data_IF_802487960322
#
_entry.id   IF_802487960322
#
_cell.length_a   1.000
_cell.length_b   1.000
_cell.length_c   1.000
_cell.angle_alpha   90.00
_cell.angle_beta   90.00
_cell.angle_gamma   90.00
#
_symmetry.space_group_name_H-M   'P 1'
#
loop_
_entity.id
_entity.type
_entity.pdbx_description
1 polymer ?
#
# COMPACT_ATOMS: atom_id res chain seq x y z
N UNK A 1 6.43 -10.06 17.61
CA UNK A 1 6.57 -11.51 16.13
C UNK A 1 4.98 -11.43 15.78
N UNK A 2 4.02 -11.76 16.92
CA UNK A 2 2.63 -11.64 16.14
C UNK A 2 2.15 -10.77 15.68
N UNK A 3 2.23 -9.26 16.06
CA UNK A 3 2.00 -8.33 15.55
C UNK A 3 2.17 -7.87 14.48
N UNK A 4 3.38 -8.44 13.96
CA UNK A 4 4.19 -7.97 12.91
C UNK A 4 3.38 -8.77 11.85
N UNK A 5 3.42 -9.85 12.09
CA UNK A 5 2.60 -11.28 11.51
C UNK A 5 1.78 -10.51 10.85
N UNK A 6 0.64 -10.17 11.93
CA UNK A 6 -0.54 -10.02 11.49
C UNK A 6 -0.86 -8.72 10.59
N UNK A 7 -0.05 -7.83 10.67
CA UNK A 7 -0.41 -6.26 10.19
C UNK A 7 -0.04 -6.49 8.59
N UNK A 8 1.44 -7.92 8.22
CA UNK A 8 1.34 -8.31 6.85
C UNK A 8 0.26 -8.49 6.43
N UNK A 9 -0.16 -9.57 6.81
CA UNK A 9 -1.96 -9.92 6.44
C UNK A 9 -2.66 -8.52 6.00
N UNK A 10 -3.38 -7.96 7.21
CA UNK A 10 -3.63 -6.85 7.33
C UNK A 10 -3.80 -5.62 6.14
N UNK A 11 -2.42 -5.89 5.29
CA UNK A 11 -1.62 -4.62 4.12
C UNK A 11 -2.00 -5.26 3.48
N UNK A 12 -1.92 -6.50 2.88
CA UNK A 12 -1.79 -7.30 1.51
C UNK A 12 -3.09 -7.70 1.11
N UNK A 13 -4.63 -8.21 2.47
CA UNK A 13 -6.00 -8.14 1.28
C UNK A 13 -6.54 -7.44 0.53
N UNK A 14 -6.29 -6.11 1.83
CA UNK A 14 -6.99 -5.05 0.85
C UNK A 14 -6.49 -4.56 -0.61
N UNK A 15 -4.90 -5.08 -0.53
CA UNK A 15 -4.38 -4.57 -1.65
C UNK A 15 -4.90 -5.43 -3.21
N UNK A 16 -5.04 -6.81 -2.25
CA UNK A 16 -5.72 -7.22 -3.67
C UNK A 16 -6.98 -7.39 -3.61
N UNK A 17 -7.69 -6.81 -2.89
CA UNK A 17 -9.20 -6.91 -3.01
C UNK A 17 -9.52 -5.75 -4.04
N UNK A 18 -8.84 -4.60 -3.88
CA UNK A 18 -8.74 -3.69 -4.99
C UNK A 18 -8.10 -3.98 -6.30
N UNK A 19 -7.58 -4.76 -6.39
CA UNK A 19 -6.89 -5.56 -7.59
C UNK A 19 -7.98 -6.96 -8.56
N UNK A 20 -8.73 -7.36 -7.88
CA UNK A 20 -10.07 -8.19 -7.72
C UNK A 20 -11.16 -7.09 -8.32
N UNK A 21 -11.52 -6.54 -7.57
CA UNK A 21 -12.82 -5.63 -7.74
C UNK A 21 -12.22 -4.85 -9.00
N UNK A 22 -11.73 -3.77 -9.30
CA UNK A 22 -11.57 -2.65 -9.83
C UNK A 22 -10.60 -2.70 -11.49
N UNK A 23 -11.43 -2.70 -12.43
CA UNK A 23 -10.77 -2.47 -13.61
C UNK A 23 -9.44 -1.69 -13.37
N UNK A 24 -8.52 -1.70 -14.68
CA UNK A 24 -7.17 -1.24 -14.45
C UNK A 24 -7.24 0.34 -15.16
N UNK A 25 -8.25 1.01 -15.24
CA UNK A 25 -8.35 2.42 -15.39
C UNK A 25 -8.94 3.09 -14.48
N UNK A 26 -9.78 2.30 -13.48
CA UNK A 26 -10.19 3.16 -12.08
C UNK A 26 -9.35 2.26 -11.00
N UNK A 27 -8.49 1.59 -10.88
CA UNK A 27 -7.50 0.82 -10.60
C UNK A 27 -6.71 1.95 -9.46
N UNK A 28 -5.80 3.10 -9.70
CA UNK A 28 -5.21 4.02 -9.37
C UNK A 28 -5.63 4.85 -8.29
N UNK A 29 -7.19 5.30 -8.52
CA UNK A 29 -8.12 6.11 -8.08
C UNK A 29 -8.37 5.11 -6.41
N UNK A 30 -8.65 3.83 -6.65
CA UNK A 30 -9.03 2.81 -5.59
C UNK A 30 -8.07 2.73 -4.69
N UNK A 31 -6.73 2.38 -5.25
CA UNK A 31 -5.45 2.43 -4.58
C UNK A 31 -5.29 3.44 -3.78
N UNK A 32 -5.35 4.90 -4.39
CA UNK A 32 -5.44 5.93 -3.90
C UNK A 32 -6.34 6.63 -2.11
N UNK A 33 -7.33 5.28 -2.29
CA UNK A 33 -8.19 5.95 -1.19
C UNK A 33 -7.56 4.44 -0.11
N UNK A 34 -7.44 3.80 -0.81
CA UNK A 34 -6.73 2.35 0.27
C UNK A 34 -5.22 3.47 0.79
N UNK A 35 -4.56 3.39 0.37
CA UNK A 35 -3.10 3.98 0.31
C UNK A 35 -3.88 5.51 1.91
N UNK A 36 -4.82 6.69 1.73
CA UNK A 36 -5.54 7.28 2.74
C UNK A 36 -6.14 6.67 3.79
N UNK A 37 -6.84 5.78 3.76
CA UNK A 37 -7.41 4.93 4.70
C UNK A 37 -6.27 4.62 5.50
N UNK A 38 -4.95 3.87 4.87
CA UNK A 38 -3.89 3.17 5.62
C UNK A 38 -2.83 4.07 5.96
N UNK A 39 -2.79 5.24 5.97
CA UNK A 39 -2.18 6.64 6.32
C UNK A 39 -2.99 7.59 6.96
N UNK A 40 -4.25 7.58 7.42
CA UNK A 40 -5.07 8.36 8.15
C UNK A 40 -4.84 7.16 9.56
N UNK A 41 -4.61 6.09 9.74
CA UNK A 41 -3.74 5.31 10.56
C UNK A 41 -2.46 6.36 11.82
N UNK A 42 -1.90 7.14 10.77
CA UNK A 42 -0.88 7.73 11.80
C UNK A 42 -1.73 9.04 12.59
N UNK A 43 -2.57 9.32 12.48
CA UNK A 43 -3.52 10.01 14.14
C UNK A 43 -3.67 9.32 15.06
N UNK A 44 -3.16 7.65 14.93
CA UNK A 44 -3.33 7.16 16.53
C UNK A 44 -2.10 7.23 17.38
N UNK A 45 -0.96 7.99 16.87
CA UNK A 45 0.20 8.40 17.05
C UNK A 45 -0.28 9.70 18.41
N UNK A 46 -1.20 10.63 17.87
CA UNK A 46 -1.65 11.82 19.03
C UNK A 46 -2.55 10.92 19.96
N UNK A 47 -3.60 10.26 19.80
CA UNK A 47 -3.79 9.73 20.39
C UNK A 47 -3.04 9.03 21.65
N UNK A 48 -2.59 8.23 21.33
CA UNK A 48 -1.04 8.08 22.25
C UNK A 48 -0.15 8.98 22.95
N UNK A 49 -0.01 10.03 22.51
CA UNK A 49 0.93 11.11 23.47
C UNK A 49 -0.03 11.71 24.08
N UNK A 50 -0.91 12.21 24.03
CA UNK A 50 -1.80 12.76 24.89
C UNK A 50 -2.32 11.87 25.90
N UNK A 51 -3.01 10.68 25.74
CA UNK A 51 -3.25 9.97 26.64
C UNK A 51 -1.96 9.44 27.73
N UNK A 52 -0.86 9.17 27.27
CA UNK A 52 0.10 8.94 28.47
C UNK A 52 0.52 10.51 28.90
N UNK A 53 0.33 12.15 28.62
CA UNK A 53 0.48 13.06 29.33
C UNK A 53 -0.76 13.51 30.35
N UNK A 54 -2.39 12.32 30.15
CA UNK A 54 -3.12 12.36 30.99
C UNK A 54 -3.07 11.52 32.69
N UNK A 55 -1.47 11.05 33.03
CA UNK A 55 -1.20 10.20 33.86
C UNK A 55 -1.86 8.74 33.23
N UNK A 56 -2.36 8.47 32.13
CA UNK A 56 -2.58 6.94 31.88
C UNK A 56 -1.60 6.42 31.78
N UNK A 57 -1.54 4.45 32.08
CA UNK A 57 -0.54 3.92 31.81
C UNK A 57 -0.34 3.76 30.65
N UNK A 58 0.54 3.05 29.48
CA UNK A 58 0.78 3.09 28.52
C UNK A 58 -0.51 1.53 27.84
N UNK A 59 -0.45 0.92 29.20
CA UNK A 59 -0.80 -0.49 28.57
C UNK A 59 -2.66 -0.17 28.11
N UNK A 60 -2.84 1.20 28.74
CA UNK A 60 -4.22 1.50 28.70
C UNK A 60 -4.86 2.09 26.65
N UNK A 61 -3.07 2.21 26.21
CA UNK A 61 -3.57 2.56 24.63
C UNK A 61 -4.05 0.84 24.07
N UNK A 62 -3.12 0.13 24.45
CA UNK A 62 -3.11 -1.12 23.78
C UNK A 62 -4.16 -1.89 24.31
N UNK A 63 -5.11 -1.36 25.05
CA UNK A 63 -6.48 -2.02 25.00
C UNK A 63 -7.37 -1.57 24.70
N UNK A 64 -7.22 -0.28 24.31
CA UNK A 64 -8.36 0.81 23.19
C UNK A 64 -7.88 0.55 21.86
N UNK A 65 -6.57 0.01 21.51
CA UNK A 65 -6.69 -0.43 20.35
C UNK A 65 -7.25 -1.98 19.87
N UNK A 66 -6.98 -2.93 21.04
CA UNK A 66 -7.28 -3.82 21.35
C UNK A 66 -9.08 -4.04 21.34
N UNK A 67 -9.39 -3.25 21.87
CA UNK A 67 -10.99 -2.90 21.81
C UNK A 67 -11.53 -2.44 20.27
N UNK A 68 -10.83 -1.40 19.64
CA UNK A 68 -11.10 -1.04 18.55
C UNK A 68 -11.06 -2.44 17.30
N UNK A 69 -10.03 -3.12 17.85
CA UNK A 69 -9.81 -4.36 16.93
C UNK A 69 -10.99 -5.14 16.99
N UNK A 70 -11.50 -5.24 18.18
CA UNK A 70 -12.21 -6.11 18.27
C UNK A 70 -13.80 -5.70 17.89
N UNK A 71 -13.99 -4.92 18.02
CA UNK A 71 -15.25 -4.12 17.09
C UNK A 71 -15.20 -4.53 15.63
N UNK A 72 -13.78 -3.75 15.12
CA UNK A 72 -13.62 -4.03 13.53
C UNK A 72 -13.63 -5.63 12.71
N UNK A 73 -13.23 -6.74 14.09
CA UNK A 73 -13.66 -7.68 13.32
C UNK A 73 -14.72 -8.23 13.09
N UNK A 74 -15.71 -7.57 14.41
CA UNK A 74 -17.45 -8.45 14.46
C UNK A 74 -17.57 -6.65 13.54
N UNK A 75 -17.42 -5.73 12.96
CA UNK A 75 -17.71 -5.13 11.85
C UNK A 75 -17.70 -5.39 10.55
N UNK A 76 -16.69 -6.40 10.31
CA UNK A 76 -16.18 -6.97 9.02
C UNK A 76 -17.19 -8.58 8.80
N UNK A 77 -17.01 -9.03 10.05
CA UNK A 77 -18.05 -10.41 9.80
C UNK A 77 -18.92 -10.34 9.35
N UNK A 78 -20.00 -8.54 9.89
CA UNK A 78 -21.13 -8.54 9.45
C UNK A 78 -21.69 -7.45 8.20
N UNK A 79 -19.97 -6.97 7.86
CA UNK A 79 -20.25 -5.68 7.36
C UNK A 79 -19.88 -5.75 5.66
N UNK A 80 -18.62 -6.83 5.61
CA UNK A 80 -17.90 -7.78 4.41
C UNK A 80 -18.19 -8.60 3.75
N UNK A 81 -18.62 -8.54 2.65
CA UNK A 81 -19.50 -10.14 2.03
C UNK A 81 -18.23 -10.42 1.73
N UNK A 82 -17.81 -11.75 1.54
CA UNK A 82 -16.65 -12.54 0.77
C UNK A 82 -16.30 -12.14 -0.48
N UNK A 83 -15.62 -11.79 -1.48
CA UNK A 83 -15.16 -11.37 -2.48
C UNK A 83 -14.78 -12.63 -3.49
N UNK A 84 -13.94 -13.73 -3.00
CA UNK A 84 -13.41 -14.86 -3.63
C UNK A 84 -14.06 -15.58 -4.86
N UNK A 85 -14.13 -15.56 -6.04
CA UNK A 85 -15.20 -15.81 -6.73
C UNK A 85 -13.97 -16.73 -7.65
N UNK A 86 -14.52 -18.29 -7.67
CA UNK A 86 -13.70 -19.26 -8.40
C UNK A 86 -14.25 -18.73 -9.87
N UNK A 87 -13.24 -18.37 -10.86
CA UNK A 87 -13.76 -18.43 -12.08
C UNK A 87 -13.14 -19.52 -12.47
N UNK A 88 -14.23 -20.29 -13.12
CA UNK A 88 -13.57 -21.33 -13.91
C UNK A 88 -13.24 -21.36 -15.24
N UNK A 89 -11.98 -21.62 -15.26
CA UNK A 89 -11.15 -21.06 -16.78
C UNK A 89 -11.67 -22.26 -17.94
N UNK A 90 -13.07 -22.36 -17.72
CA UNK A 90 -13.84 -23.25 -18.58
C UNK A 90 -14.54 -21.73 -19.56
N UNK A 91 -13.72 -21.78 -20.66
CA UNK A 91 -14.25 -21.04 -22.17
C UNK A 91 -14.74 -22.05 -22.83
N UNK A 92 -16.40 -22.19 -23.09
CA UNK A 92 -16.95 -23.07 -23.40
C UNK A 92 -16.04 -22.98 -24.88
N UNK A 93 -16.08 -24.03 -25.46
CA UNK A 93 -15.42 -24.68 -26.76
C UNK A 93 -13.71 -24.67 -26.79
N UNK A 94 -12.90 -23.88 -25.97
CA UNK A 94 -11.75 -24.06 -26.14
C UNK A 94 -11.46 -25.08 -24.75
N UNK A 95 -11.29 -26.58 -25.83
CA UNK A 95 -10.24 -27.54 -24.87
C UNK A 95 -8.77 -27.15 -24.67
N UNK A 96 -7.84 -26.88 -24.00
CA UNK A 96 -6.62 -26.63 -23.84
C UNK A 96 -5.77 -28.33 -24.00
N UNK A 97 -5.25 -28.74 -25.22
CA UNK A 97 -4.54 -30.32 -25.43
C UNK A 97 -3.73 -29.80 -24.40
N UNK A 98 -3.10 -31.06 -23.75
CA UNK A 98 -1.45 -31.23 -23.09
C UNK A 98 -0.51 -30.25 -23.44
N UNK A 99 -0.57 -30.09 -25.00
CA UNK A 99 0.74 -29.54 -25.84
C UNK A 99 0.21 -28.30 -26.15
N UNK A 100 -0.42 -27.07 -25.39
CA UNK A 100 -0.37 -25.72 -25.25
C UNK A 100 -1.56 -25.18 -26.14
N UNK A 101 -1.63 -26.29 -27.45
CA UNK A 101 -2.20 -25.57 -28.33
C UNK A 101 -3.70 -25.64 -28.81
N UNK A 102 -4.43 -24.07 -28.48
CA UNK A 102 -5.73 -24.10 -28.38
C UNK A 102 -6.05 -24.95 -30.03
N UNK A 103 -7.37 -25.53 -29.88
CA UNK A 103 -7.78 -25.77 -31.14
C UNK A 103 -9.22 -25.39 -31.28
N UNK A 104 -9.55 -24.24 -31.57
CA UNK A 104 -11.12 -24.66 -32.00
C UNK A 104 -12.05 -25.68 -32.20
N UNK A 105 -12.88 -25.69 -31.67
CA UNK A 105 -13.77 -26.96 -32.43
C UNK A 105 -14.40 -26.10 -33.87
N UNK A 106 -13.97 -26.72 -34.81
CA UNK A 106 -15.24 -26.09 -35.93
C UNK A 106 -15.82 -27.66 -35.81
N UNK A 107 -17.19 -27.77 -35.62
CA UNK A 107 -18.46 -28.11 -36.31
C UNK A 107 -19.48 -27.44 -35.20
N UNK A 108 -20.48 -26.80 -36.70
CA UNK A 108 -21.71 -26.42 -36.54
C UNK A 108 -22.18 -24.68 -36.86
N UNK A 109 -22.17 -24.14 -37.42
CA UNK A 109 -23.16 -23.35 -38.03
C UNK A 109 -23.13 -21.72 -37.64
N UNK A 110 -22.59 -20.96 -38.41
CA UNK A 110 -22.85 -19.26 -37.94
C UNK A 110 -23.49 -18.47 -37.29
N UNK A 111 -22.73 -18.47 -36.06
CA UNK A 111 -22.97 -17.66 -34.88
C UNK A 111 -21.95 -16.25 -35.28
N UNK A 112 -22.19 -15.75 -35.34
CA UNK A 112 -21.29 -14.01 -35.67
C UNK A 112 -20.79 -13.75 -34.19
N UNK A 113 -19.64 -13.59 -34.22
CA UNK A 113 -17.95 -13.05 -33.42
C UNK A 113 -19.05 -12.40 -32.21
N UNK A 114 -19.80 -11.80 -32.09
CA UNK A 114 -20.84 -10.97 -31.17
C UNK A 114 -21.60 -11.59 -30.56
N UNK A 115 -22.00 -12.55 -31.24
CA UNK A 115 -23.08 -13.75 -30.16
C UNK A 115 -22.50 -14.45 -29.56
N UNK A 116 -21.24 -15.12 -30.13
CA UNK A 116 -20.39 -15.95 -28.46
C UNK A 116 -19.94 -15.01 -27.52
N UNK A 117 -19.51 -13.76 -28.18
CA UNK A 117 -19.11 -12.98 -26.74
C UNK A 117 -20.09 -12.30 -25.69
N UNK A 118 -21.79 -12.18 -26.47
CA UNK A 118 -22.40 -12.51 -25.72
C UNK A 118 -22.92 -13.22 -25.33
N UNK A 119 -23.00 -14.16 -25.35
CA UNK A 119 -23.09 -15.80 -24.84
C UNK A 119 -22.33 -15.87 -23.76
N UNK A 120 -20.99 -15.86 -23.88
CA UNK A 120 -20.09 -15.68 -22.68
C UNK A 120 -19.84 -14.45 -21.42
N UNK A 121 -20.58 -13.59 -22.12
CA UNK A 121 -21.51 -12.26 -20.66
C UNK A 121 -22.47 -12.93 -20.26
N UNK A 122 -23.02 -13.89 -20.59
CA UNK A 122 -24.33 -14.38 -20.21
C UNK A 122 -24.39 -15.26 -18.84
N UNK A 123 -23.70 -15.81 -18.57
CA UNK A 123 -23.44 -16.50 -17.55
C UNK A 123 -23.87 -15.79 -16.09
N UNK A 124 -25.15 -15.91 -15.94
CA UNK A 124 -25.63 -15.42 -14.32
C UNK A 124 -24.99 -16.37 -13.21
N UNK A 125 -24.16 -16.03 -12.91
CA UNK A 125 -23.46 -16.83 -11.60
C UNK A 125 -24.97 -16.54 -10.54
N UNK A 126 -25.99 -17.38 -9.71
CA UNK A 126 -27.10 -17.08 -9.22
C UNK A 126 -25.94 -16.12 -7.81
N UNK A 127 -26.04 -15.16 -7.23
CA UNK A 127 -25.26 -14.58 -6.01
C UNK A 127 -25.79 -15.20 -5.31
N UNK A 128 -24.57 -15.89 -4.20
CA UNK A 128 -24.98 -16.94 -2.64
C UNK A 128 -25.99 -15.99 -2.20
N UNK A 129 -26.99 -17.03 -0.93
CA UNK A 129 -27.62 -15.93 -0.09
C UNK A 129 -26.30 -15.29 1.15
N UNK A 130 -26.91 -14.12 1.48
CA UNK A 130 -25.97 -13.46 2.55
C UNK A 130 -25.60 -14.74 3.31
N UNK A 131 -26.48 -15.21 4.29
CA UNK A 131 -26.10 -16.54 5.01
C UNK A 131 -25.67 -17.55 4.71
N UNK A 132 -25.35 -17.81 3.65
CA UNK A 132 -24.17 -18.92 2.90
C UNK A 132 -22.64 -17.79 2.75
N UNK A 133 -23.24 -16.51 2.64
CA UNK A 133 -21.78 -16.14 2.82
C UNK A 133 -21.05 -15.53 4.07
N UNK A 134 -21.83 -15.69 5.09
CA UNK A 134 -21.39 -15.57 6.45
C UNK A 134 -20.67 -16.30 6.84
N UNK A 135 -20.82 -18.13 6.38
CA UNK A 135 -20.12 -18.58 6.68
C UNK A 135 -18.09 -18.57 6.74
N UNK A 136 -17.92 -18.50 8.58
CA UNK A 136 -16.52 -18.62 8.68
C UNK A 136 -15.32 -19.30 7.81
N UNK A 137 -16.10 -20.94 7.17
CA UNK A 137 -14.90 -21.39 6.58
C UNK A 137 -15.60 -21.55 5.28
N UNK A 138 -15.20 -21.34 3.87
CA UNK A 138 -16.04 -21.81 2.64
C UNK A 138 -14.74 -22.47 2.26
N UNK A 139 -15.82 -22.99 0.79
CA UNK A 139 -14.40 -23.93 0.15
C UNK A 139 -13.48 -23.21 0.20
N UNK A 140 -12.33 -23.80 0.27
CA UNK A 140 -10.51 -23.80 -0.08
C UNK A 140 -10.17 -24.67 -1.05
N UNK A 141 -9.65 -24.10 -2.01
CA UNK A 141 -9.47 -24.87 -3.42
C UNK A 141 -8.32 -25.79 -2.79
N UNK A 142 -9.17 -27.60 -2.97
CA UNK A 142 -8.26 -28.45 -2.46
C UNK A 142 -7.02 -28.79 -2.84
N UNK A 143 -6.77 -28.42 -4.33
CA UNK A 143 -5.92 -28.61 -4.78
C UNK A 143 -4.67 -27.38 -4.78
N UNK A 144 -4.83 -26.18 -3.99
CA UNK A 144 -4.19 -25.12 -4.01
C UNK A 144 -2.58 -25.30 -3.15
N UNK A 145 -1.53 -25.51 -3.64
CA UNK A 145 -0.20 -25.72 -3.33
C UNK A 145 -0.21 -24.86 -2.59
N UNK A 146 -0.43 -24.69 -1.07
CA UNK A 146 -0.57 -23.36 0.15
C UNK A 146 1.13 -23.41 0.12
N UNK A 147 2.09 -24.60 0.44
CA UNK A 147 3.48 -24.38 0.45
C UNK A 147 4.03 -23.96 -0.65
N UNK A 148 3.84 -24.50 -1.24
CA UNK A 148 4.84 -24.58 -2.94
C UNK A 148 4.49 -22.71 -3.28
N UNK A 149 2.84 -22.19 -3.00
CA UNK A 149 2.87 -20.86 -3.13
C UNK A 149 3.47 -19.86 -2.46
N UNK A 150 3.81 -20.00 -0.99
CA UNK A 150 4.32 -19.52 -0.28
C UNK A 150 5.71 -19.52 -0.72
N UNK A 151 6.61 -20.53 -0.76
CA UNK A 151 7.74 -20.45 -0.97
C UNK A 151 7.98 -20.24 -3.20
N UNK A 152 6.93 -20.27 -4.14
CA UNK A 152 7.12 -19.67 -4.99
C UNK A 152 7.01 -17.65 -4.92
N UNK A 153 6.13 -17.02 -3.62
CA UNK A 153 6.65 -16.02 -3.45
C UNK A 153 7.68 -15.20 -3.23
N UNK A 154 8.68 -15.98 -2.82
CA UNK A 154 10.07 -15.94 -2.79
C UNK A 154 10.58 -15.80 -3.89
N UNK A 155 10.66 -16.52 -5.12
CA UNK A 155 10.99 -15.87 -6.16
C UNK A 155 10.75 -14.73 -6.92
N UNK A 156 9.76 -14.28 -6.66
CA UNK A 156 9.29 -12.88 -7.22
C UNK A 156 10.37 -11.90 -6.22
N UNK A 157 11.65 -11.92 -5.43
CA UNK A 157 12.43 -11.45 -5.17
C UNK A 157 13.90 -11.07 -6.30
N UNK A 158 13.38 -12.18 -7.44
CA UNK A 158 14.79 -12.03 -8.26
C UNK A 158 13.67 -11.23 -9.91
N UNK A 159 12.46 -10.97 -9.44
CA UNK A 159 11.96 -10.13 -10.43
C UNK A 159 12.35 -9.11 -10.67
N UNK A 160 13.64 -8.13 -11.55
CA UNK A 160 13.38 -7.05 -11.17
C UNK A 160 12.64 -5.80 -10.91
N UNK A 161 11.42 -5.69 -11.59
CA UNK A 161 10.46 -4.64 -11.26
C UNK A 161 10.24 -4.41 -9.66
N UNK A 162 9.41 -5.87 -9.41
CA UNK A 162 9.30 -6.78 -8.00
C UNK A 162 9.94 -6.03 -7.27
N UNK A 163 11.73 -5.94 -7.21
CA UNK A 163 12.68 -6.21 -6.12
C UNK A 163 13.20 -4.40 -6.15
N UNK A 164 13.14 -3.56 -7.48
CA UNK A 164 12.74 -2.26 -7.39
C UNK A 164 11.89 -2.08 -6.78
N UNK A 165 10.74 -2.23 -6.64
CA UNK A 165 9.41 -1.81 -6.11
C UNK A 165 9.68 -1.96 -4.17
N UNK A 166 9.91 -2.75 -4.07
CA UNK A 166 10.26 -3.64 -2.71
C UNK A 166 11.39 -2.98 -1.85
N UNK A 167 12.46 -2.70 -2.80
CA UNK A 167 13.34 -1.44 -2.26
C UNK A 167 12.83 -0.05 -2.09
N UNK A 168 12.53 0.37 -2.62
CA UNK A 168 12.17 1.71 -2.96
C UNK A 168 11.60 2.35 -1.58
N UNK A 169 10.17 0.95 -1.99
CA UNK A 169 8.98 1.50 -1.13
C UNK A 169 9.33 1.14 0.53
N UNK A 170 10.36 -0.08 0.93
CA UNK A 170 11.13 -0.41 2.09
C UNK A 170 11.86 1.05 2.38
N UNK A 171 13.16 1.96 1.55
CA UNK A 171 13.21 2.60 1.88
C UNK A 171 12.60 4.42 2.61
N UNK A 172 11.48 4.20 2.00
CA UNK A 172 10.73 5.23 1.79
C UNK A 172 10.07 5.38 3.11
N UNK A 173 9.36 4.29 3.48
CA UNK A 173 8.97 4.03 5.18
C UNK A 173 10.16 3.70 6.15
N UNK A 174 10.95 3.03 5.96
CA UNK A 174 11.98 3.03 6.87
C UNK A 174 12.64 4.37 6.76
N UNK A 175 13.01 5.81 6.00
CA UNK A 175 13.47 6.59 6.27
C UNK A 175 12.50 7.85 6.73
N UNK A 176 10.97 7.21 6.58
CA UNK A 176 9.91 8.38 7.33
C UNK A 176 9.73 7.29 8.50
N UNK A 177 9.95 6.53 8.85
CA UNK A 177 9.60 6.22 10.53
C UNK A 177 10.28 6.55 11.37
N UNK A 178 11.80 6.30 10.96
CA UNK A 178 12.97 6.87 11.62
C UNK A 178 13.32 8.34 11.79
N UNK A 179 13.65 8.83 10.29
CA UNK A 179 13.88 10.19 9.73
C UNK A 179 13.14 11.41 11.09
N UNK A 180 11.58 10.61 11.20
CA UNK A 180 10.91 11.40 11.80
C UNK A 180 10.29 11.28 12.89
N UNK A 181 9.79 9.98 13.20
CA UNK A 181 8.86 9.71 14.21
C UNK A 181 10.50 9.33 15.67
N UNK A 182 11.58 8.80 15.14
CA UNK A 182 12.62 8.39 16.27
C UNK A 182 13.58 9.73 16.42
N UNK A 183 13.78 10.68 15.61
CA UNK A 183 14.90 12.15 15.79
C UNK A 183 13.92 12.74 16.43
N UNK A 184 12.71 12.94 15.78
CA UNK A 184 11.74 14.30 16.54
C UNK A 184 11.52 14.93 17.74
N UNK A 185 10.76 13.62 18.56
CA UNK A 185 10.63 14.29 19.84
C UNK A 185 12.41 14.34 20.20
N UNK A 186 13.25 13.72 20.12
CA UNK A 186 14.74 14.03 20.53
C UNK A 186 15.34 15.25 20.12
N UNK A 187 14.47 16.00 19.11
CA UNK A 187 14.86 17.42 18.29
C UNK A 187 14.44 18.54 19.01
N UNK A 188 12.73 18.24 19.45
CA UNK A 188 11.63 19.34 20.12
C UNK A 188 12.00 19.14 21.18
N UNK A 189 12.10 17.94 22.01
CA UNK A 189 12.81 18.46 23.65
C UNK A 189 13.83 18.87 24.08
N UNK A 190 14.95 18.87 23.14
CA UNK A 190 15.86 19.93 23.43
C UNK A 190 15.42 21.46 23.05
N UNK A 191 16.63 22.17 23.90
CA UNK A 191 16.28 23.80 23.47
C UNK A 191 17.12 23.64 22.60
N UNK A 192 16.09 24.54 21.67
CA UNK A 192 15.95 25.98 22.12
C UNK A 192 14.09 25.84 21.73
N UNK A 193 13.73 24.53 21.55
CA UNK A 193 12.51 24.36 21.45
C UNK A 193 11.72 23.99 22.98
N UNK A 194 12.25 23.06 23.51
CA UNK A 194 11.81 22.66 24.94
C UNK A 194 10.26 22.47 24.87
N UNK A 195 10.00 21.66 24.10
CA UNK A 195 8.37 20.96 23.69
C UNK A 195 7.95 20.09 24.95
N UNK A 196 6.88 20.20 25.73
CA UNK A 196 6.42 19.28 26.18
C UNK A 196 6.68 17.63 25.89
N UNK A 197 7.55 16.59 26.11
CA UNK A 197 7.06 15.03 25.95
C UNK A 197 5.60 14.72 25.06
N UNK A 198 4.61 15.10 25.22
CA UNK A 198 3.04 14.95 25.12
C UNK A 198 2.94 15.95 23.51
N UNK A 199 3.38 16.89 23.55
CA UNK A 199 3.25 17.59 22.35
C UNK A 199 3.83 16.99 21.22
N UNK A 200 4.83 16.10 21.07
CA UNK A 200 5.74 15.58 20.27
C UNK A 200 5.15 14.96 19.05
N UNK A 201 4.20 14.31 19.84
CA UNK A 201 3.07 13.22 18.83
C UNK A 201 2.23 13.96 18.17
N UNK A 202 2.46 15.71 17.78
CA UNK A 202 1.68 16.37 17.36
C UNK A 202 1.95 16.67 15.50
N UNK A 203 3.15 15.90 15.85
CA UNK A 203 4.11 15.93 14.38
C UNK A 203 3.15 14.94 13.03
N UNK A 204 2.07 13.78 14.03
CA UNK A 204 1.63 13.25 13.14
C UNK A 204 -0.01 13.58 12.78
N UNK A 205 0.19 14.73 13.15
CA UNK A 205 -0.81 15.93 12.49
C UNK A 205 -0.51 16.48 11.08
N UNK A 206 0.53 16.61 11.34
CA UNK A 206 1.40 16.81 10.06
C UNK A 206 1.57 16.26 8.75
N UNK A 207 1.48 14.84 9.42
CA UNK A 207 2.44 14.04 8.16
C UNK A 207 0.43 13.65 7.33
N UNK A 208 -0.31 13.54 8.38
CA UNK A 208 -1.83 13.41 8.09
C UNK A 208 -2.69 14.48 7.11
N UNK A 209 -2.04 16.19 7.07
CA UNK A 209 -2.16 17.10 6.58
C UNK A 209 -1.51 16.71 5.14
N UNK A 210 0.34 16.38 5.18
CA UNK A 210 0.31 16.21 3.97
C UNK A 210 -0.39 14.99 3.22
N UNK A 211 -0.61 13.79 3.50
CA UNK A 211 -1.20 12.79 3.49
C UNK A 211 -2.46 13.16 2.87
N UNK A 212 -3.55 14.22 3.25
CA UNK A 212 -4.84 14.80 3.14
C UNK A 212 -4.78 16.06 1.86
N UNK A 213 -3.37 16.55 1.76
CA UNK A 213 -3.20 17.29 0.92
C UNK A 213 -3.14 16.47 -0.56
N UNK A 214 -2.40 14.83 -0.61
CA UNK A 214 -2.19 14.12 -1.84
C UNK A 214 -3.53 13.55 -2.43
N UNK A 215 -4.00 13.03 -1.08
CA UNK A 215 -5.23 12.17 -1.49
C UNK A 215 -6.74 13.19 -1.91
N UNK A 216 -6.29 14.28 -1.39
CA UNK A 216 -7.15 15.35 -2.13
C UNK A 216 -7.42 15.79 -3.69
N UNK A 217 -7.20 16.71 -3.58
CA UNK A 217 -7.05 17.57 -4.97
C UNK A 217 -6.23 16.52 -6.11
N UNK A 218 -5.14 16.03 -5.69
CA UNK A 218 -4.14 15.97 -6.27
C UNK A 218 -3.79 14.29 -7.14
N UNK A 219 -4.73 13.74 -6.04
CA UNK A 219 -5.03 12.29 -6.12
C UNK A 219 -5.14 11.52 -7.77
N UNK A 220 -6.21 12.72 -8.56
CA UNK A 220 -6.66 12.27 -9.97
C UNK A 220 -5.60 12.90 -10.95
N UNK A 221 -4.49 13.16 -10.60
CA UNK A 221 -3.73 14.00 -11.56
C UNK A 221 -2.72 12.69 -12.27
N UNK A 222 -2.50 11.53 -11.70
CA UNK A 222 -1.81 10.49 -11.99
C UNK A 222 -2.41 10.17 -13.18
N UNK A 223 -3.82 9.29 -12.65
CA UNK A 223 -4.48 8.56 -13.50
C UNK A 223 -4.93 9.28 -14.87
N UNK A 224 -4.96 10.94 -14.73
CA UNK A 224 -5.45 11.95 -15.97
C UNK A 224 -3.74 11.59 -16.64
N UNK A 225 -2.86 11.61 -16.09
CA UNK A 225 -1.46 11.64 -16.82
C UNK A 225 -1.46 10.81 -17.64
N UNK A 226 -1.62 8.87 -17.21
CA UNK A 226 -1.37 8.17 -17.77
C UNK A 226 -2.40 8.17 -19.18
N UNK A 227 -3.80 8.50 -18.79
CA UNK A 227 -4.46 8.17 -19.79
C UNK A 227 -4.42 9.29 -21.45
N UNK A 228 -3.63 10.51 -20.89
CA UNK A 228 -3.05 11.21 -21.62
C UNK A 228 -2.12 10.71 -22.85
N UNK A 229 -1.32 9.91 -21.67
CA UNK A 229 0.09 9.30 -22.55
C UNK A 229 -0.36 8.24 -23.17
N UNK A 230 -1.14 7.00 -22.81
CA UNK A 230 -1.97 5.97 -23.34
C UNK A 230 -2.91 6.66 -24.80
N UNK A 231 -3.80 8.01 -24.25
CA UNK A 231 -4.04 8.34 -25.89
C UNK A 231 -2.79 8.85 -27.00
N UNK A 232 -1.77 9.18 -26.35
CA UNK A 232 -0.64 9.36 -27.27
C UNK A 232 -0.39 8.09 -27.87
N UNK A 233 0.10 6.80 -27.37
CA UNK A 233 0.83 6.02 -27.37
C UNK A 233 -0.41 5.12 -28.81
N UNK A 234 -1.42 5.28 -29.16
CA UNK A 234 -2.11 4.61 -29.68
C UNK A 234 -3.04 4.01 -29.32
N UNK A 235 -3.86 4.74 -27.65
CA UNK A 235 -4.14 3.70 -27.02
C UNK A 235 -4.30 2.20 -26.36
N UNK A 236 -2.77 2.28 -26.16
CA UNK A 236 -1.78 1.19 -26.05
C UNK A 236 -1.63 1.59 -24.27
N UNK A 237 -1.79 0.89 -23.27
CA UNK A 237 -1.64 1.08 -22.04
C UNK A 237 -0.26 -0.07 -21.82
N UNK A 238 0.58 1.50 -21.43
CA UNK A 238 1.89 0.41 -20.47
C UNK A 238 2.17 1.15 -18.98
N UNK A 239 1.82 -0.10 -17.75
CA UNK A 239 2.54 -0.02 -16.52
C UNK A 239 3.66 1.17 -16.44
N UNK A 240 4.57 1.69 -16.92
CA UNK A 240 5.13 2.74 -16.89
C UNK A 240 4.61 3.98 -17.02
N UNK A 241 3.45 3.92 -17.27
CA UNK A 241 3.18 5.43 -17.28
C UNK A 241 2.71 6.41 -16.32
N UNK A 242 2.63 5.31 -15.46
CA UNK A 242 2.02 5.70 -14.00
C UNK A 242 3.19 6.19 -13.15
N UNK A 243 4.78 5.98 -13.76
CA UNK A 243 5.91 6.16 -12.88
C UNK A 243 6.30 7.46 -13.55
N UNK A 244 6.42 7.98 -14.19
CA UNK A 244 6.51 9.26 -15.18
C UNK A 244 5.90 10.25 -13.85
N UNK A 245 4.65 10.13 -12.98
CA UNK A 245 3.88 11.54 -12.18
C UNK A 245 5.09 11.00 -10.50
N UNK A 246 5.85 10.39 -10.35
CA UNK A 246 7.05 9.77 -9.13
C UNK A 246 7.97 11.18 -9.39
N UNK A 247 8.13 11.48 -10.72
CA UNK A 247 9.63 12.80 -11.28
C UNK A 247 8.94 13.72 -10.33
N UNK A 248 7.81 14.23 -10.30
CA UNK A 248 8.09 15.31 -9.57
C UNK A 248 8.20 14.96 -7.82
N UNK A 249 7.38 14.07 -7.35
CA UNK A 249 7.88 12.98 -6.08
C UNK A 249 9.35 13.10 -6.06
N UNK A 250 10.36 12.78 -7.19
CA UNK A 250 11.75 12.56 -6.50
C UNK A 250 11.93 13.60 -6.23
N UNK A 251 11.55 15.12 -6.40
CA UNK A 251 12.04 16.33 -6.15
C UNK A 251 11.97 16.96 -5.02
N UNK A 252 10.62 16.47 -4.85
CA UNK A 252 9.91 16.97 -3.40
C UNK A 252 10.54 16.51 -2.18
N UNK A 253 10.53 15.19 -2.14
CA UNK A 253 10.70 14.02 -0.89
C UNK A 253 12.17 14.49 -0.76
N UNK A 254 13.53 14.42 -1.69
CA UNK A 254 14.58 14.83 -0.83
C UNK A 254 14.78 16.05 -0.60
N UNK A 255 14.06 17.09 -1.45
CA UNK A 255 13.82 18.35 -0.99
C UNK A 255 13.36 18.88 0.59
N UNK A 256 12.19 18.24 1.16
CA UNK A 256 12.04 17.87 1.93
C UNK A 256 12.45 17.22 3.54
N UNK A 257 13.63 16.62 3.20
CA UNK A 257 14.60 15.63 3.86
C UNK A 257 15.92 17.11 4.13
N UNK A 258 16.06 17.94 3.06
CA UNK A 258 17.16 18.66 3.41
C UNK A 258 16.64 19.81 4.02
N UNK A 259 15.40 20.35 3.99
CA UNK A 259 14.92 20.99 4.52
C UNK A 259 14.83 20.78 6.00
N UNK A 260 14.22 19.72 6.65
CA UNK A 260 14.28 19.13 8.01
C UNK A 260 15.31 19.22 8.77
N UNK A 261 16.90 18.66 8.32
CA UNK A 261 18.13 18.52 8.27
C UNK A 261 19.05 19.87 8.79
N UNK A 262 18.16 20.65 7.82
CA UNK A 262 18.72 22.37 7.77
C UNK A 262 18.27 22.75 8.84
N UNK A 263 16.88 22.47 9.39
CA UNK A 263 15.84 23.08 10.06
C UNK A 263 16.60 22.63 11.67
N UNK A 264 16.70 21.33 11.82
CA UNK A 264 16.95 20.82 12.74
C UNK A 264 18.92 21.40 13.41
N UNK A 265 19.58 21.50 12.39
CA UNK A 265 20.94 21.86 12.24
C UNK A 265 21.02 23.03 12.85
N UNK A 266 20.47 24.00 12.50
CA UNK A 266 20.11 25.66 12.18
C UNK A 266 19.53 26.23 13.67
N UNK A 267 18.78 25.04 13.83
CA UNK A 267 17.56 25.13 15.15
C UNK A 267 16.75 26.49 14.72
N UNK A 268 16.15 26.17 13.86
CA UNK A 268 15.30 27.31 13.19
C UNK A 268 14.08 27.29 14.05
N UNK A 269 12.47 28.19 13.18
CA UNK A 269 11.29 27.83 13.91
C UNK A 269 11.01 26.50 13.71
N UNK A 270 10.53 25.73 14.50
CA UNK A 270 9.82 24.42 15.12
C UNK A 270 8.52 23.76 13.42
N UNK A 271 8.45 25.38 12.91
CA UNK A 271 7.09 24.93 12.26
C UNK A 271 8.01 24.79 10.85
N UNK A 272 9.59 24.96 10.33
CA UNK A 272 10.38 24.14 9.58
C UNK A 272 10.46 22.85 9.63
N UNK A 273 10.80 22.17 10.88
CA UNK A 273 10.33 20.65 10.81
C UNK A 273 9.42 19.87 10.39
N UNK A 274 8.20 20.78 11.29
CA UNK A 274 7.01 20.12 11.02
C UNK A 274 6.74 20.23 9.74
N UNK A 275 6.66 21.32 9.15
CA UNK A 275 6.34 21.57 7.35
C UNK A 275 6.77 20.45 6.26
N UNK A 276 8.48 20.22 6.86
CA UNK A 276 9.40 19.33 6.17
C UNK A 276 8.58 18.12 6.59
N UNK A 277 8.15 17.57 7.34
CA UNK A 277 7.50 15.86 7.80
C UNK A 277 6.39 15.70 7.14
N UNK A 278 5.37 17.21 6.76
CA UNK A 278 4.72 17.18 5.87
C UNK A 278 4.74 17.12 4.67
N UNK A 279 5.52 18.04 4.04
CA UNK A 279 6.28 17.88 2.66
C UNK A 279 6.33 16.36 2.45
N UNK A 280 7.69 15.85 3.34
CA UNK A 280 7.83 14.38 2.69
C UNK A 280 6.69 13.51 2.62
N UNK A 281 5.77 13.59 3.56
CA UNK A 281 4.43 12.82 3.49
C UNK A 281 3.82 12.92 2.58
N UNK A 282 3.50 14.08 2.15
CA UNK A 282 2.86 14.75 0.77
C UNK A 282 3.21 13.30 -0.32
N UNK A 283 4.62 13.87 -0.76
CA UNK A 283 5.63 12.89 -1.40
C UNK A 283 5.46 11.71 -1.42
N UNK A 284 5.58 10.85 -0.10
CA UNK A 284 5.62 9.25 0.44
C UNK A 284 4.26 9.23 -0.14
N UNK A 285 2.92 9.83 -0.12
CA UNK A 285 1.37 9.43 -0.73
C UNK A 285 1.69 8.88 -1.84
N UNK A 286 1.46 9.55 -3.00
CA UNK A 286 2.31 9.55 -4.27
C UNK A 286 3.03 8.16 -4.49
N UNK A 287 4.38 8.15 -3.76
CA UNK A 287 5.21 7.17 -4.04
C UNK A 287 4.68 5.48 -3.65
N UNK A 288 3.96 5.68 -2.39
CA UNK A 288 3.18 4.20 -1.86
C UNK A 288 2.04 3.87 -2.83
N UNK A 289 1.37 4.77 -3.22
CA UNK A 289 0.13 4.43 -3.92
C UNK A 289 0.44 4.20 -5.74
N UNK A 290 1.05 4.71 -6.20
CA UNK A 290 1.75 4.16 -8.10
C UNK A 290 2.75 3.19 -7.83
N UNK A 291 3.85 3.13 -6.83
CA UNK A 291 4.65 2.12 -7.01
C UNK A 291 3.80 0.54 -6.68
N UNK A 292 3.20 0.24 -5.84
CA UNK A 292 2.45 -0.55 -5.80
C UNK A 292 1.25 -0.98 -6.86
N UNK A 293 0.67 0.23 -7.63
CA UNK A 293 0.02 -0.18 -8.54
C UNK A 293 1.01 0.05 -9.61
N UNK A 294 2.35 -0.17 -10.15
CA UNK A 294 3.06 -0.38 -11.25
C UNK A 294 3.10 -1.76 -11.21
N UNK A 295 3.45 -1.88 -9.22
CA UNK A 295 3.78 -3.94 -9.22
C UNK A 295 2.83 -4.56 -9.52
N UNK A 296 1.50 -4.13 -9.15
CA UNK A 296 0.29 -5.21 -9.73
C UNK A 296 0.14 -5.08 -11.13
N UNK A 297 -0.16 -3.71 -11.68
CA UNK A 297 -0.12 -3.81 -13.38
C UNK A 297 1.25 -4.17 -14.01
N UNK A 298 2.09 -4.14 -13.60
CA UNK A 298 3.60 -4.87 -14.26
C UNK A 298 3.64 -6.64 -14.35
N UNK A 299 3.05 -7.05 -13.50
CA UNK A 299 2.91 -8.38 -13.11
C UNK A 299 1.52 -8.76 -13.17
N UNK A 300 0.83 -9.55 -13.83
CA UNK A 300 -0.69 -9.95 -13.44
C UNK A 300 -0.97 -11.68 -13.58
N UNK A 301 0.52 -12.36 -13.63
CA UNK A 301 0.51 -13.88 -13.32
C UNK A 301 0.84 -13.67 -11.43
N UNK A 302 -0.07 -14.16 -11.19
CA UNK A 302 -0.49 -14.21 -9.77
C UNK A 302 0.01 -13.27 -8.65
N UNK A 303 -0.86 -12.16 -9.27
CA UNK A 303 -0.80 -10.74 -8.40
C UNK A 303 -1.25 -11.33 -6.29
N UNK A 304 -1.57 -12.19 -5.95
CA UNK A 304 -1.61 -12.23 -4.51
C UNK A 304 -0.48 -12.60 -4.03
N UNK A 305 0.47 -13.19 -4.89
CA UNK A 305 1.87 -14.05 -4.62
C UNK A 305 2.99 -13.27 -4.48
N UNK A 306 3.06 -12.09 -5.55
CA UNK A 306 3.51 -11.11 -5.66
C UNK A 306 3.24 -10.52 -4.48
N UNK A 307 1.59 -9.77 -3.39
CA UNK A 307 1.43 -8.79 -2.82
C UNK A 307 2.24 -9.28 -1.89
N UNK A 308 2.12 -10.57 -1.69
CA UNK A 308 2.87 -11.12 -0.03
C UNK A 308 4.18 -10.97 0.18
N UNK A 309 5.02 -11.05 -1.44
CA UNK A 309 6.30 -11.01 -1.23
C UNK A 309 7.10 -9.31 -1.04
N UNK A 310 5.99 -8.69 -1.75
CA UNK A 310 6.34 -7.45 -2.01
C UNK A 310 5.77 -7.17 0.17
N UNK A 311 5.33 -7.29 0.74
CA UNK A 311 5.10 -6.80 2.03
C UNK A 311 5.68 -7.45 3.00
N UNK A 312 6.60 -8.54 2.65
CA UNK A 312 7.55 -8.98 3.66
C UNK A 312 8.92 -8.02 3.03
N UNK A 313 8.89 -8.14 1.75
CA UNK A 313 10.46 -7.16 1.38
C UNK A 313 10.79 -5.93 2.41
N UNK A 314 9.78 -5.27 1.43
CA UNK A 314 9.55 -3.61 2.21
C UNK A 314 9.64 -3.45 3.44
N UNK A 315 9.33 -4.50 4.03
CA UNK A 315 9.66 -4.47 5.56
C UNK A 315 10.56 -5.03 5.70
N UNK A 316 11.21 -6.09 5.91
CA UNK A 316 12.47 -6.33 6.37
C UNK A 316 13.80 -5.33 5.55
N UNK A 317 13.53 -4.33 4.27
CA UNK A 317 14.38 -3.41 4.29
C UNK A 317 14.13 -2.13 5.20
N UNK A 318 12.87 -1.79 5.59
CA UNK A 318 12.41 -0.85 6.12
C UNK A 318 12.72 -1.22 7.98
N UNK A 319 13.14 -2.40 8.19
CA UNK A 319 13.81 -2.69 9.66
C UNK A 319 15.24 -2.44 9.31
N UNK A 320 15.86 -2.82 8.02
CA UNK A 320 17.47 -3.01 8.51
C UNK A 320 17.44 -1.49 8.13
N UNK A 321 17.22 -0.62 7.66
CA UNK A 321 17.39 0.16 7.43
C UNK A 321 16.93 1.37 8.88
N UNK A 322 16.11 0.76 9.58
CA UNK A 322 15.29 0.91 11.24
C UNK A 322 16.83 0.82 11.81
N UNK A 323 17.51 -0.30 11.87
CA UNK A 323 18.22 -0.54 13.08
C UNK A 323 19.64 0.25 12.84
N UNK A 324 20.02 0.59 11.34
CA UNK A 324 21.39 1.35 11.36
C UNK A 324 21.52 2.78 11.49
N UNK A 325 20.04 3.07 10.96
CA UNK A 325 19.95 5.18 10.74
C UNK A 325 20.49 5.81 12.16
N UNK A 326 20.05 4.85 13.61
CA UNK A 326 19.89 5.76 14.72
C UNK A 326 21.86 5.70 15.05
N UNK A 327 22.58 4.60 14.60
CA UNK A 327 23.96 5.05 14.77
C UNK A 327 24.23 5.44 13.78
N UNK A 328 24.27 5.86 12.58
CA UNK A 328 24.55 6.71 11.83
C UNK A 328 24.30 8.27 11.87
N UNK A 329 22.87 8.33 12.79
CA UNK A 329 22.91 9.67 13.58
C UNK A 329 24.03 9.96 14.62
N UNK A 330 23.88 9.11 15.08
CA UNK A 330 24.65 9.71 16.33
C UNK A 330 26.43 9.77 16.04
N UNK A 331 26.47 8.97 14.68
CA UNK A 331 28.06 8.69 14.10
C UNK A 331 28.32 10.11 13.41
N UNK A 332 27.70 10.62 12.54
CA UNK A 332 27.88 11.29 11.73
C UNK A 332 26.75 12.85 11.81
N UNK A 333 26.40 12.93 12.73
CA UNK A 333 25.46 14.15 13.02
C UNK A 333 24.34 14.28 12.45
N UNK A 334 22.98 15.20 12.29
CA UNK A 334 21.60 15.43 12.05
C UNK A 334 21.89 15.63 10.54
N UNK A 335 22.81 17.19 10.31
CA UNK A 335 22.60 17.41 9.33
C UNK A 335 23.37 16.79 7.94
N UNK A 336 24.07 15.82 8.71
CA UNK A 336 24.91 15.10 7.34
C UNK A 336 24.20 13.93 6.50
N UNK A 337 22.71 14.06 7.45
CA UNK A 337 22.45 12.75 6.73
C UNK A 337 21.01 12.93 6.05
N UNK A 338 20.13 14.49 6.78
CA UNK A 338 19.32 14.64 5.76
C UNK A 338 19.40 15.82 5.04
#
# INVERSE_FOLDING_TARGET
MLHASASSVCEALPAQVVADIFFLHERGKALGWYTFALTTGTLSAVAASYMLAGGHSYNLFFWVEFAIGCVLLVAVFFLFEETMFFRDSHIPGVQLNADGSARLQKDEEQQTAEEIEIQATSQNYARDSYLQQLKLVRRTDPNSPILTMMIRSFTYFVVPPVFWVCSTYGIIIGLAALAFTATFPGIVAAPPYSWPIENTGLIAVSAFLGYLAAAGPFSSLPDRFSARLTKKNNNIYEAEYRLWCLVVVLFVSPASLILYGYSAEKQLHWFGLVFAVGLFQFGAFFFLTYTLAYAMDSYEANVPEMLIAMNIGKQAISFGFGYEVINWIVKDGIGVIF
#
